data_IF_440900179618
#
_entry.id   IF_440900179618
#
_cell.length_a   1.000
_cell.length_b   1.000
_cell.length_c   1.000
_cell.angle_alpha   90.00
_cell.angle_beta   90.00
_cell.angle_gamma   90.00
#
_symmetry.space_group_name_H-M   'P 1'
#
loop_
_entity.id
_entity.type
_entity.pdbx_description
1 polymer ?
#
# COMPACT_ATOMS: atom_id res chain seq x y z
N UNK A 1 -36.40 32.56 -9.36
CA UNK A 1 -35.14 31.97 -10.11
C UNK A 1 -32.95 32.05 -9.37
N UNK A 2 -33.20 33.27 -8.98
CA UNK A 2 -31.88 33.12 -8.03
C UNK A 2 -31.52 32.11 -7.25
N UNK A 3 -32.86 32.42 -6.31
CA UNK A 3 -32.64 31.19 -4.85
C UNK A 3 -32.63 29.87 -5.45
N UNK A 4 -33.29 28.89 -6.32
CA UNK A 4 -33.03 27.96 -7.32
C UNK A 4 -31.81 27.53 -7.80
N UNK A 5 -31.05 28.91 -8.38
CA UNK A 5 -29.68 28.43 -9.12
C UNK A 5 -29.02 28.50 -7.97
N UNK A 6 -28.84 29.50 -6.75
CA UNK A 6 -28.01 29.15 -5.72
C UNK A 6 -27.84 27.27 -5.21
N UNK A 7 -29.38 27.26 -5.11
CA UNK A 7 -29.46 25.98 -4.16
C UNK A 7 -28.46 24.77 -5.50
N UNK A 8 -29.25 24.58 -6.74
CA UNK A 8 -28.39 23.90 -7.64
C UNK A 8 -27.16 23.83 -7.70
N UNK A 9 -26.56 24.81 -7.27
CA UNK A 9 -24.90 25.09 -7.11
C UNK A 9 -24.24 24.56 -6.23
N UNK A 10 -25.10 24.80 -4.97
CA UNK A 10 -24.97 24.51 -3.67
C UNK A 10 -24.83 22.85 -3.54
N UNK A 11 -25.81 22.47 -4.42
CA UNK A 11 -25.73 20.93 -4.01
C UNK A 11 -24.91 20.06 -4.96
N UNK A 12 -24.85 20.65 -6.64
CA UNK A 12 -23.30 20.55 -6.99
C UNK A 12 -22.37 20.20 -6.59
N UNK A 13 -22.31 21.32 -5.64
CA UNK A 13 -20.53 21.68 -5.24
C UNK A 13 -20.42 20.95 -4.19
N UNK A 14 -21.89 20.41 -3.42
CA UNK A 14 -21.57 19.30 -2.22
C UNK A 14 -21.26 17.77 -3.01
N UNK A 15 -21.76 17.92 -3.89
CA UNK A 15 -21.55 16.21 -4.99
C UNK A 15 -20.07 16.19 -5.16
N UNK A 16 -19.66 17.35 -5.63
CA UNK A 16 -18.51 17.09 -6.26
C UNK A 16 -17.09 16.96 -5.04
N UNK A 17 -17.69 17.62 -3.83
CA UNK A 17 -16.36 17.30 -2.79
C UNK A 17 -16.68 15.61 -2.06
N UNK A 18 -18.18 15.51 -2.22
CA UNK A 18 -18.13 14.45 -1.53
C UNK A 18 -17.21 12.99 -2.50
N UNK A 19 -17.37 13.11 -3.82
CA UNK A 19 -16.63 12.43 -4.57
C UNK A 19 -15.53 12.57 -4.86
N UNK A 20 -14.61 13.34 -4.91
CA UNK A 20 -13.73 13.91 -4.52
C UNK A 20 -12.74 13.33 -3.36
N UNK A 21 -13.29 13.26 -1.71
CA UNK A 21 -13.40 11.99 -0.53
C UNK A 21 -13.38 11.20 -0.85
N UNK A 22 -14.43 10.58 -1.97
CA UNK A 22 -14.77 8.81 -1.76
C UNK A 22 -13.51 8.54 -3.32
N UNK A 23 -13.02 8.86 -4.00
CA UNK A 23 -12.34 8.95 -4.66
C UNK A 23 -10.58 8.99 -4.36
N UNK A 24 -10.41 9.82 -3.27
CA UNK A 24 -8.96 10.16 -2.53
C UNK A 24 -9.20 8.30 -1.77
N UNK A 25 -10.30 8.42 -1.40
CA UNK A 25 -10.24 7.20 -0.14
C UNK A 25 -9.51 6.00 -0.50
N UNK A 26 -10.08 5.61 -1.99
CA UNK A 26 -10.24 4.82 -3.21
C UNK A 26 -8.64 4.55 -3.31
N UNK A 27 -8.16 5.52 -4.01
CA UNK A 27 -7.14 6.02 -4.63
C UNK A 27 -5.99 5.30 -3.58
N UNK A 28 -6.40 5.70 -2.54
CA UNK A 28 -5.22 5.46 -1.31
C UNK A 28 -5.46 3.71 -0.95
N UNK A 29 -6.71 3.37 -0.50
CA UNK A 29 -6.40 1.95 -0.33
C UNK A 29 -5.95 0.81 -1.40
N UNK A 30 -5.95 1.19 -2.65
CA UNK A 30 -5.49 1.27 -4.08
C UNK A 30 -4.22 0.84 -3.89
N UNK A 31 -3.58 2.46 -3.62
CA UNK A 31 -2.27 2.62 -3.40
C UNK A 31 -1.68 1.21 -2.54
N UNK A 32 -2.06 1.52 -1.46
CA UNK A 32 -1.72 0.60 -0.12
C UNK A 32 -1.47 -0.84 -0.54
N UNK A 33 -2.52 -1.99 -1.08
CA UNK A 33 -2.94 -2.41 -1.63
C UNK A 33 -1.66 -3.38 -2.79
N UNK A 34 -1.60 -1.85 -3.84
CA UNK A 34 -0.41 -2.23 -4.55
C UNK A 34 0.92 -2.99 -4.04
N UNK A 35 1.32 -1.79 -2.91
CA UNK A 35 2.60 -1.75 -2.03
C UNK A 35 2.39 -3.11 -1.67
N UNK A 36 1.35 -3.56 -0.57
CA UNK A 36 1.75 -4.58 -0.18
C UNK A 36 2.01 -6.21 -1.13
N UNK A 37 0.73 -5.94 -2.29
CA UNK A 37 1.19 -6.71 -3.15
C UNK A 37 2.25 -7.30 -3.73
N UNK A 38 2.87 -5.93 -4.35
CA UNK A 38 4.63 -5.85 -4.84
C UNK A 38 5.63 -6.29 -3.91
N UNK A 39 5.66 -6.11 -2.39
CA UNK A 39 6.36 -6.24 -1.40
C UNK A 39 6.34 -7.80 -1.19
N UNK A 40 4.68 -7.99 -1.56
CA UNK A 40 4.86 -9.74 -1.11
C UNK A 40 5.44 -10.07 -1.60
N UNK A 41 5.28 -10.01 -3.18
CA UNK A 41 5.57 -10.91 -4.87
C UNK A 41 6.98 -10.83 -4.71
N UNK A 42 7.83 -9.64 -4.50
CA UNK A 42 9.17 -9.59 -4.05
C UNK A 42 9.87 -10.32 -2.59
N UNK A 43 9.21 -10.45 -1.92
CA UNK A 43 9.25 -11.36 -0.86
C UNK A 43 9.34 -12.79 -1.58
N UNK A 44 8.15 -13.64 -2.27
CA UNK A 44 8.08 -14.63 -2.64
C UNK A 44 9.10 -14.85 -3.46
N UNK A 45 9.70 -14.05 -4.62
CA UNK A 45 10.43 -14.05 -5.73
C UNK A 45 11.78 -14.60 -4.56
N UNK A 46 12.07 -13.94 -3.54
CA UNK A 46 13.73 -14.24 -3.05
C UNK A 46 13.27 -15.37 -1.91
N UNK A 47 12.19 -15.95 -1.53
CA UNK A 47 12.02 -17.06 -0.80
C UNK A 47 12.44 -18.51 -1.72
N UNK A 48 11.64 -18.10 -2.94
CA UNK A 48 11.81 -19.05 -4.01
C UNK A 48 13.37 -19.30 -4.89
N UNK A 49 14.43 -17.85 -4.76
CA UNK A 49 15.69 -18.36 -5.25
C UNK A 49 16.51 -18.31 -3.46
N UNK A 50 16.15 -18.00 -2.62
CA UNK A 50 16.94 -18.83 -0.96
C UNK A 50 16.79 -20.67 -1.01
N UNK A 51 15.74 -20.77 -1.35
CA UNK A 51 14.84 -22.54 -1.19
C UNK A 51 15.89 -23.32 -2.25
N UNK A 52 16.07 -22.50 -3.17
CA UNK A 52 17.46 -23.25 -4.01
C UNK A 52 18.68 -22.69 -4.24
N UNK A 53 18.89 -22.07 -3.32
CA UNK A 53 20.54 -21.44 -3.20
C UNK A 53 21.05 -22.49 -2.39
N UNK A 54 22.86 -22.64 -2.23
CA UNK A 54 23.50 -23.39 -2.05
C UNK A 54 24.53 -22.81 -0.64
N UNK A 55 23.86 -21.15 -1.43
CA UNK A 55 24.51 -20.08 -0.41
C UNK A 55 23.91 -19.64 0.61
N UNK A 56 24.99 -20.57 1.86
CA UNK A 56 24.20 -20.46 3.58
C UNK A 56 24.46 -18.68 4.11
N UNK A 57 25.43 -17.99 3.45
CA UNK A 57 24.96 -16.58 3.84
C UNK A 57 23.99 -15.98 3.25
N UNK A 58 23.72 -15.82 1.88
CA UNK A 58 22.47 -15.32 1.62
C UNK A 58 20.91 -15.93 2.38
N UNK A 59 20.87 -17.28 2.64
CA UNK A 59 20.36 -17.54 3.34
C UNK A 59 19.87 -17.23 4.92
N UNK A 60 21.10 -16.58 5.86
CA UNK A 60 21.47 -16.15 6.89
C UNK A 60 20.89 -14.06 6.93
N UNK A 61 21.17 -13.75 5.64
CA UNK A 61 20.85 -12.15 5.53
C UNK A 61 19.40 -12.63 5.09
N UNK A 62 18.73 -13.25 4.32
CA UNK A 62 17.19 -13.67 4.33
C UNK A 62 16.83 -13.43 5.52
N UNK A 63 17.20 -14.62 6.29
CA UNK A 63 16.33 -14.72 7.61
C UNK A 63 16.39 -13.42 8.23
N UNK A 64 17.30 -12.45 8.47
CA UNK A 64 17.96 -11.64 8.93
C UNK A 64 17.14 -10.32 8.48
N UNK A 65 16.57 -9.87 7.64
CA UNK A 65 15.99 -9.40 6.98
C UNK A 65 14.40 -9.78 6.94
N UNK A 66 14.06 -11.47 7.41
CA UNK A 66 12.64 -11.45 7.36
C UNK A 66 12.09 -11.05 8.91
N UNK A 67 12.93 -11.06 9.61
CA UNK A 67 13.40 -11.18 11.07
C UNK A 67 13.12 -9.71 11.35
N UNK A 68 13.63 -8.61 10.62
CA UNK A 68 13.43 -7.11 10.98
C UNK A 68 11.93 -6.76 10.06
N UNK A 69 11.03 -7.38 10.03
CA UNK A 69 9.91 -7.10 9.10
C UNK A 69 8.77 -6.68 10.39
N UNK A 70 7.91 -5.51 10.45
CA UNK A 70 7.15 -5.37 11.75
C UNK A 70 6.38 -6.47 11.14
N UNK A 71 6.14 -6.69 12.98
CA UNK A 71 5.32 -8.38 13.77
C UNK A 71 3.57 -7.64 12.97
N UNK A 72 3.25 -6.67 13.21
CA UNK A 72 1.98 -5.58 13.83
C UNK A 72 1.75 -4.56 12.24
N UNK A 73 0.62 -5.54 11.67
CA UNK A 73 0.57 -4.52 9.90
C UNK A 73 -0.49 -3.97 10.31
N UNK A 74 -1.32 -3.16 11.30
CA UNK A 74 -1.82 -1.88 11.36
C UNK A 74 -1.42 -0.62 11.66
N UNK A 75 0.28 -0.35 11.96
CA UNK A 75 0.45 0.39 12.19
C UNK A 75 1.62 0.59 11.53
N UNK A 76 1.97 0.00 10.30
CA UNK A 76 3.33 -0.12 9.49
C UNK A 76 3.31 0.78 8.58
N UNK A 77 3.71 1.77 7.72
CA UNK A 77 3.60 2.11 6.56
C UNK A 77 4.09 1.11 5.31
N UNK A 78 3.85 1.17 4.32
CA UNK A 78 3.98 -0.09 3.15
C UNK A 78 5.20 0.50 2.62
N UNK A 79 5.33 1.73 2.68
CA UNK A 79 7.19 2.47 2.15
C UNK A 79 7.70 1.44 2.84
N UNK A 80 7.95 1.73 3.96
CA UNK A 80 8.74 1.17 5.09
C UNK A 80 9.36 -0.49 4.82
N UNK A 81 7.90 -1.22 4.55
CA UNK A 81 8.15 -2.59 4.66
C UNK A 81 8.66 -2.93 2.79
N UNK A 82 8.68 -2.11 2.06
CA UNK A 82 9.10 -1.88 1.08
C UNK A 82 10.48 -1.86 0.44
N UNK A 83 10.79 -0.91 1.54
CA UNK A 83 12.44 -0.29 1.86
C UNK A 83 13.28 -1.94 2.27
N UNK A 84 12.66 -2.26 3.43
CA UNK A 84 13.50 -3.77 3.98
C UNK A 84 13.48 -4.66 3.00
N UNK A 85 12.16 -4.87 2.06
CA UNK A 85 12.14 -6.05 1.06
C UNK A 85 12.99 -6.02 -0.18
N UNK A 86 13.22 -4.41 -0.07
CA UNK A 86 14.02 -4.60 -1.57
C UNK A 86 15.43 -4.60 -1.36
#
# INVERSE_FOLDING_TARGET
MKYLRVFLFATIFLFLIIMAAYLGSIFNSFGLNLCYSEALASLSNQSKSMINSNDQQKKKQFETMLNSLPLNGYETDCEKVREIIK
#
